data_IF_989991691756
#
_entry.id   IF_989991691756
#
_cell.length_a   1.000
_cell.length_b   1.000
_cell.length_c   1.000
_cell.angle_alpha   90.00
_cell.angle_beta   90.00
_cell.angle_gamma   90.00
#
_symmetry.space_group_name_H-M   'P 1'
#
loop_
_entity.id
_entity.type
_entity.pdbx_description
1 polymer ?
#
# COMPACT_ATOMS: atom_id res chain seq x y z
N UNK A 1 1.92 -21.19 -0.10
CA UNK A 1 2.95 -20.44 -0.29
C UNK A 1 3.15 -19.57 -1.70
N UNK A 2 2.12 -19.66 -2.52
CA UNK A 2 1.79 -19.21 -3.64
C UNK A 2 1.34 -17.26 -2.90
N UNK A 3 0.85 -17.45 -1.91
CA UNK A 3 0.04 -15.74 -1.42
C UNK A 3 1.35 -15.39 -0.33
N UNK A 4 2.51 -15.91 0.05
CA UNK A 4 3.10 -15.51 0.92
C UNK A 4 3.88 -14.54 0.31
N UNK A 5 3.75 -12.96 1.53
CA UNK A 5 4.37 -11.88 1.23
C UNK A 5 5.94 -12.30 1.73
N UNK A 6 6.55 -13.34 1.63
CA UNK A 6 8.21 -13.69 2.10
C UNK A 6 8.86 -12.54 3.30
N UNK A 7 8.00 -11.61 4.08
CA UNK A 7 8.41 -10.68 4.67
C UNK A 7 9.34 -11.45 6.55
N UNK A 8 9.97 -12.94 5.58
CA UNK A 8 10.57 -13.34 6.59
C UNK A 8 10.35 -13.90 8.37
N UNK A 9 9.25 -13.41 8.95
CA UNK A 9 8.99 -13.63 9.96
C UNK A 9 8.83 -14.88 10.69
N UNK A 10 8.33 -15.87 9.36
CA UNK A 10 8.47 -17.16 9.42
C UNK A 10 9.38 -17.69 10.04
N UNK A 11 10.56 -17.22 9.44
CA UNK A 11 12.25 -17.64 9.39
C UNK A 11 12.57 -17.47 10.45
N UNK A 12 12.21 -16.02 11.46
CA UNK A 12 13.04 -15.41 12.36
C UNK A 12 12.14 -16.04 13.58
N UNK A 13 11.27 -17.02 13.68
CA UNK A 13 10.25 -17.76 14.59
C UNK A 13 10.68 -19.41 14.32
N UNK A 14 10.97 -19.31 13.21
CA UNK A 14 11.40 -21.14 13.07
C UNK A 14 12.44 -22.05 13.17
N UNK A 15 11.85 -22.39 14.80
CA UNK A 15 13.17 -23.42 15.74
C UNK A 15 14.24 -24.09 14.40
N UNK A 16 13.77 -24.45 13.50
CA UNK A 16 14.17 -25.32 12.19
C UNK A 16 15.05 -24.13 11.18
N UNK A 17 15.12 -22.96 11.42
CA UNK A 17 15.48 -21.74 10.48
C UNK A 17 15.69 -21.85 9.16
N UNK A 18 14.55 -22.66 8.74
CA UNK A 18 14.16 -22.77 7.02
C UNK A 18 13.33 -21.29 6.13
N UNK A 19 14.56 -21.37 5.25
CA UNK A 19 14.25 -19.64 4.62
C UNK A 19 13.38 -19.66 3.27
N UNK A 20 11.65 -20.19 4.44
CA UNK A 20 10.45 -20.11 3.60
C UNK A 20 10.27 -18.61 3.04
N UNK A 21 10.86 -18.08 3.46
CA UNK A 21 10.76 -16.57 2.25
C UNK A 21 11.15 -16.87 1.04
N UNK A 22 12.50 -17.28 1.16
CA UNK A 22 13.69 -17.27 0.00
C UNK A 22 12.57 -18.57 -0.82
N UNK A 23 12.22 -19.92 -0.40
CA UNK A 23 11.47 -20.61 -1.22
C UNK A 23 10.49 -20.08 -1.83
N UNK A 24 9.46 -19.41 -1.23
CA UNK A 24 8.39 -18.78 -1.73
C UNK A 24 8.94 -17.82 -3.15
N UNK A 25 9.69 -17.03 -3.22
CA UNK A 25 10.43 -16.31 -4.03
C UNK A 25 10.80 -16.75 -5.28
N UNK A 26 11.54 -17.65 -4.95
CA UNK A 26 12.46 -18.87 -5.86
C UNK A 26 11.23 -19.87 -6.15
N UNK A 27 10.34 -20.04 -5.89
CA UNK A 27 8.62 -20.64 -6.84
C UNK A 27 8.06 -19.59 -7.25
N UNK A 28 7.91 -18.61 -7.05
CA UNK A 28 6.91 -17.76 -7.56
C UNK A 28 8.24 -17.44 -9.10
N UNK A 29 9.51 -17.26 -9.51
CA UNK A 29 10.35 -17.07 -10.22
C UNK A 29 10.47 -18.01 -11.35
N UNK A 30 10.26 -19.36 -11.03
CA UNK A 30 9.87 -20.60 -11.38
C UNK A 30 8.69 -20.48 -12.11
N UNK A 31 7.58 -20.51 -11.65
CA UNK A 31 6.62 -20.51 -12.61
C UNK A 31 6.39 -19.47 -13.57
N UNK A 32 7.39 -18.39 -12.75
CA UNK A 32 7.57 -17.04 -14.00
C UNK A 32 8.02 -17.46 -15.20
N UNK A 33 9.16 -18.19 -14.93
CA UNK A 33 10.00 -18.79 -16.28
C UNK A 33 8.53 -20.04 -17.02
N UNK A 34 8.22 -21.12 -16.40
CA UNK A 34 7.85 -21.70 -16.93
C UNK A 34 6.02 -20.85 -17.56
N UNK A 35 6.29 -19.61 -17.63
CA UNK A 35 4.45 -19.54 -18.37
C UNK A 35 3.48 -19.49 -17.26
N UNK A 36 3.44 -20.48 -16.18
CA UNK A 36 2.28 -20.64 -15.39
C UNK A 36 2.27 -20.27 -14.25
N UNK A 37 1.05 -18.63 -14.54
CA UNK A 37 1.21 -17.82 -13.33
C UNK A 37 0.78 -16.34 -13.39
N UNK A 38 0.47 -16.04 -15.37
CA UNK A 38 0.06 -14.48 -15.64
C UNK A 38 -1.25 -14.40 -16.26
N UNK A 39 -2.38 -14.12 -15.33
CA UNK A 39 -3.30 -13.56 -15.68
C UNK A 39 -3.52 -12.55 -16.72
N UNK A 40 -3.35 -12.38 -17.95
CA UNK A 40 -3.60 -11.59 -18.81
C UNK A 40 -3.75 -10.16 -18.72
N UNK A 41 -5.38 -9.98 -17.63
CA UNK A 41 -5.83 -9.14 -17.59
C UNK A 41 -5.09 -8.41 -16.53
N UNK A 42 -4.17 -8.76 -15.14
CA UNK A 42 -3.07 -8.71 -14.38
C UNK A 42 -2.22 -7.94 -14.96
N UNK A 43 -1.63 -8.70 -15.75
CA UNK A 43 0.08 -8.46 -16.42
C UNK A 43 -0.39 -6.76 -17.40
N UNK A 44 -1.66 -6.61 -18.30
CA UNK A 44 -2.08 -5.53 -19.35
C UNK A 44 -2.53 -4.13 -17.81
N UNK A 45 -3.37 -4.44 -16.69
CA UNK A 45 -2.73 -3.68 -15.86
C UNK A 45 -1.97 -3.42 -15.10
N UNK A 46 -1.11 -4.21 -15.06
CA UNK A 46 0.28 -3.51 -14.42
C UNK A 46 1.40 -2.91 -15.16
N UNK A 47 1.25 -3.25 -16.23
CA UNK A 47 1.96 -2.38 -17.73
C UNK A 47 1.59 -1.09 -18.05
N UNK A 48 -0.21 -1.22 -17.85
CA UNK A 48 -0.15 0.26 -18.16
C UNK A 48 -0.40 1.09 -16.99
N UNK A 49 -0.44 0.57 -15.22
CA UNK A 49 0.43 1.32 -14.32
C UNK A 49 1.81 1.91 -14.70
N UNK A 50 2.60 0.85 -14.98
CA UNK A 50 4.33 1.28 -14.88
C UNK A 50 4.47 2.30 -16.45
N UNK A 51 4.02 2.39 -16.93
CA UNK A 51 4.11 3.69 -17.69
C UNK A 51 4.11 4.79 -17.48
N UNK A 52 3.12 5.09 -16.33
CA UNK A 52 3.43 6.58 -15.56
C UNK A 52 2.85 6.38 -14.39
N UNK A 53 3.33 5.88 -13.97
CA UNK A 53 3.53 5.73 -12.04
C UNK A 53 2.72 6.75 -11.42
N UNK A 54 3.44 8.10 -11.74
CA UNK A 54 2.77 9.01 -10.87
C UNK A 54 1.47 9.92 -11.06
N UNK A 55 1.07 9.83 -12.83
CA UNK A 55 -0.04 10.34 -12.89
C UNK A 55 -1.65 9.08 -12.38
N UNK A 56 -1.46 7.89 -13.68
CA UNK A 56 -2.27 6.49 -13.30
C UNK A 56 -2.45 5.86 -12.10
N UNK A 57 -1.05 5.50 -11.22
CA UNK A 57 -1.46 5.24 -9.88
C UNK A 57 -2.58 6.12 -8.78
N UNK A 58 -2.32 7.09 -8.68
CA UNK A 58 -3.55 8.08 -8.21
C UNK A 58 -4.66 8.07 -8.31
N UNK A 59 -4.37 8.16 -9.95
CA UNK A 59 -5.84 8.03 -10.88
C UNK A 59 -6.65 6.84 -10.67
N UNK A 60 -5.87 5.20 -10.58
CA UNK A 60 -6.30 4.15 -10.23
C UNK A 60 -6.80 3.93 -8.71
N UNK A 61 -6.12 4.42 -8.11
CA UNK A 61 -6.26 4.42 -6.40
C UNK A 61 -8.06 4.92 -6.00
N UNK A 62 -7.88 6.52 -6.76
CA UNK A 62 -9.49 7.23 -6.95
C UNK A 62 -10.99 6.34 -7.36
N UNK A 63 -10.25 5.86 -8.76
CA UNK A 63 -11.40 4.67 -9.10
C UNK A 63 -11.76 3.61 -7.97
N UNK A 64 -10.98 3.21 -7.95
CA UNK A 64 -11.07 2.35 -6.38
C UNK A 64 -11.79 2.35 -5.30
N UNK A 65 -11.34 3.55 -4.53
CA UNK A 65 -12.31 4.12 -3.64
C UNK A 65 -13.72 4.45 -3.84
N UNK A 66 -13.72 5.07 -5.76
CA UNK A 66 -14.70 5.15 -5.62
C UNK A 66 -16.14 3.53 -6.11
N UNK A 67 -15.11 2.77 -6.58
CA UNK A 67 -15.79 1.27 -7.20
C UNK A 67 -15.91 1.33 -5.63
N UNK A 68 -15.25 0.88 -4.53
CA UNK A 68 -15.53 0.49 -3.12
C UNK A 68 -16.55 1.44 -2.53
N UNK A 69 -16.78 2.49 -2.67
CA UNK A 69 -18.26 3.44 -2.07
C UNK A 69 -18.98 2.66 -2.98
N UNK A 70 -19.08 2.66 -4.60
CA UNK A 70 -20.33 1.95 -4.62
C UNK A 70 -20.48 0.48 -4.54
N UNK A 71 -19.92 0.03 -4.12
CA UNK A 71 -19.90 -1.50 -3.98
C UNK A 71 -20.73 -1.76 -2.44
N UNK A 72 -20.06 -1.36 -1.86
CA UNK A 72 -20.61 -1.01 -0.22
C UNK A 72 -22.38 -0.25 -0.15
N UNK A 73 -22.30 0.53 -1.07
CA UNK A 73 -23.66 1.05 -1.01
C UNK A 73 -24.70 -0.24 -2.24
N UNK A 74 -24.18 -1.27 -2.93
CA UNK A 74 -24.93 -1.62 -3.12
C UNK A 74 -25.08 -3.53 -2.38
N UNK A 75 -24.38 -3.65 -2.10
CA UNK A 75 -24.08 -4.43 -0.22
C UNK A 75 -24.65 -4.15 0.42
N UNK A 76 -25.88 -2.67 0.38
CA UNK A 76 -26.71 -2.62 1.67
C UNK A 76 -28.01 -3.05 1.50
N UNK A 77 -28.11 -3.29 -0.37
CA UNK A 77 -29.55 -3.72 -0.60
C UNK A 77 -29.72 -5.31 -0.69
N UNK A 78 -28.07 -5.79 -0.97
CA UNK A 78 -28.04 -7.09 -0.86
C UNK A 78 -28.53 -7.87 0.70
N UNK A 79 -29.72 -8.90 0.49
CA UNK A 79 -29.70 -9.78 1.66
C UNK A 79 -28.76 -10.91 2.25
N UNK A 80 -28.06 -10.68 3.94
CA UNK A 80 -27.07 -11.37 4.50
C UNK A 80 -26.35 -12.47 4.27
N UNK A 81 -28.05 -13.80 3.45
CA UNK A 81 -27.91 -14.47 3.59
C UNK A 81 -26.98 -15.07 2.05
N UNK A 82 -27.28 -14.08 1.09
CA UNK A 82 -26.56 -14.23 -0.18
C UNK A 82 -24.92 -13.68 -0.42
N UNK A 83 -24.75 -12.56 0.64
CA UNK A 83 -23.58 -12.37 1.07
C UNK A 83 -22.49 -13.77 1.47
N UNK A 84 -23.12 -13.82 2.70
CA UNK A 84 -22.39 -15.54 3.26
C UNK A 84 -22.29 -16.70 2.28
N UNK A 85 -22.91 -16.61 0.36
CA UNK A 85 -22.60 -17.86 -0.24
C UNK A 85 -21.67 -17.25 -1.34
N UNK A 86 -21.62 -15.92 -1.21
CA UNK A 86 -20.26 -15.12 -2.10
C UNK A 86 -18.52 -15.14 -1.77
N UNK A 87 -18.23 -16.34 -1.37
CA UNK A 87 -16.93 -16.43 -0.85
C UNK A 87 -15.94 -15.26 -1.26
N UNK A 88 -16.31 -14.36 -1.73
CA UNK A 88 -15.27 -13.55 -2.51
C UNK A 88 -15.14 -12.60 -1.14
N UNK A 89 -13.42 -12.28 -0.91
CA UNK A 89 -12.95 -11.03 -0.22
C UNK A 89 -13.61 -9.83 -0.56
N UNK A 90 -14.02 -9.48 -1.60
CA UNK A 90 -14.36 -8.35 -2.76
C UNK A 90 -15.66 -8.32 -1.45
N UNK A 91 -16.47 -8.87 -1.63
CA UNK A 91 -17.93 -9.14 -1.49
C UNK A 91 -18.09 -8.69 0.43
N UNK A 92 -17.10 -9.25 1.11
CA UNK A 92 -16.88 -9.84 2.45
C UNK A 92 -17.38 -8.27 3.40
N UNK A 93 -17.00 -7.27 2.90
CA UNK A 93 -17.56 -5.93 3.14
C UNK A 93 -16.10 -5.20 4.65
N UNK A 94 -15.42 -6.38 4.46
CA UNK A 94 -14.48 -6.63 5.89
C UNK A 94 -13.16 -5.76 5.41
N UNK A 95 -13.45 -4.96 4.27
CA UNK A 95 -12.04 -4.45 3.42
C UNK A 95 -11.84 -3.04 4.00
N UNK A 96 -10.41 -2.41 4.70
CA UNK A 96 -10.27 -1.43 5.41
C UNK A 96 -11.03 0.18 4.17
N UNK A 97 -11.41 0.65 5.08
CA UNK A 97 -11.84 2.09 4.01
C UNK A 97 -10.64 2.94 3.47
N UNK A 98 -10.55 2.32 2.08
CA UNK A 98 -10.15 3.39 1.03
C UNK A 98 -10.57 4.88 1.25
N UNK A 99 -9.08 5.96 1.42
CA UNK A 99 -9.46 7.12 1.69
C UNK A 99 -10.08 7.61 0.12
N UNK A 100 -10.60 8.84 -0.33
CA UNK A 100 -10.52 9.39 -1.50
C UNK A 100 -9.45 10.23 -1.77
N UNK A 101 -8.70 10.96 -1.16
CA UNK A 101 -7.56 12.09 -0.55
C UNK A 101 -6.42 10.58 -0.78
N UNK A 102 -5.12 11.34 -1.27
CA UNK A 102 -3.94 10.77 -1.33
C UNK A 102 -3.39 11.75 0.09
N UNK A 103 -2.24 11.28 0.65
CA UNK A 103 -1.42 11.71 1.37
C UNK A 103 -0.93 13.26 1.28
N UNK A 104 -0.03 13.22 -0.23
CA UNK A 104 0.31 14.09 -0.83
C UNK A 104 -0.98 15.59 -1.49
N UNK A 105 -1.92 15.23 -1.50
CA UNK A 105 -2.97 15.69 -1.88
C UNK A 105 -3.28 16.69 -0.28
N UNK A 106 -3.55 15.71 0.84
CA UNK A 106 -3.48 16.17 2.25
C UNK A 106 -2.82 17.15 2.64
N UNK A 107 -1.54 16.55 2.32
CA UNK A 107 -0.44 17.84 2.63
C UNK A 107 0.10 18.64 1.85
N UNK A 108 -0.46 18.93 0.39
CA UNK A 108 -0.64 19.90 -0.41
C UNK A 108 1.37 19.61 -0.86
N UNK A 109 1.61 18.56 -0.75
CA UNK A 109 3.29 18.02 -1.26
C UNK A 109 3.22 18.03 -2.82
N UNK A 110 3.65 19.11 -3.57
CA UNK A 110 3.66 19.38 -4.91
C UNK A 110 5.02 18.95 -5.54
N UNK A 111 6.02 19.18 -4.57
CA UNK A 111 7.39 19.24 -4.84
C UNK A 111 8.40 18.83 -3.59
N UNK A 112 8.04 17.81 -2.80
CA UNK A 112 8.41 17.31 -1.66
C UNK A 112 8.31 18.60 -0.66
N UNK A 113 8.47 18.29 0.60
CA UNK A 113 8.75 19.60 1.72
C UNK A 113 9.45 18.10 3.18
N UNK A 114 9.92 19.78 3.97
CA UNK A 114 10.75 19.04 5.06
C UNK A 114 9.79 19.86 6.32
N UNK A 115 9.25 18.94 7.00
CA UNK A 115 8.37 19.11 8.02
C UNK A 115 9.17 19.31 9.56
N UNK A 116 9.21 20.47 9.80
CA UNK A 116 10.20 20.48 11.53
C UNK A 116 9.30 20.94 12.63
N UNK A 117 9.69 20.61 13.35
CA UNK A 117 9.03 20.96 14.80
C UNK A 117 8.63 22.27 14.66
N UNK A 118 7.33 22.97 15.40
CA UNK A 118 7.84 24.43 15.82
C UNK A 118 8.51 25.15 16.17
N UNK A 119 9.49 24.36 16.95
CA UNK A 119 10.89 24.83 17.91
C UNK A 119 11.76 23.84 17.44
N UNK A 120 13.14 24.32 15.95
CA UNK A 120 13.59 23.91 15.12
C UNK A 120 15.02 24.05 16.29
N UNK A 121 15.37 22.82 16.96
CA UNK A 121 16.81 23.07 17.60
C UNK A 121 18.23 22.96 17.15
N UNK A 122 19.63 23.34 17.01
CA UNK A 122 20.36 23.28 16.22
C UNK A 122 20.50 21.27 16.64
N UNK A 123 21.37 21.03 15.31
CA UNK A 123 21.67 19.50 14.96
C UNK A 123 20.34 18.95 15.41
N UNK A 124 19.29 18.65 15.23
CA UNK A 124 17.72 18.07 15.09
C UNK A 124 18.42 16.83 14.50
N UNK A 125 17.92 15.78 14.73
CA UNK A 125 18.22 14.30 13.87
C UNK A 125 16.72 14.51 12.89
N UNK A 126 17.02 13.80 12.03
CA UNK A 126 16.61 13.96 10.35
C UNK A 126 16.01 12.31 10.46
N UNK A 127 14.93 11.87 10.15
CA UNK A 127 14.18 10.93 9.66
C UNK A 127 13.33 11.26 8.30
N UNK A 128 14.09 10.40 6.96
CA UNK A 128 13.10 10.43 6.09
C UNK A 128 11.71 9.43 6.04
N UNK A 129 10.98 10.33 5.72
CA UNK A 129 9.72 9.60 5.66
C UNK A 129 9.35 8.86 4.52
N UNK A 130 9.20 7.67 4.23
CA UNK A 130 8.66 6.97 3.45
C UNK A 130 7.57 6.16 3.59
N UNK A 131 6.08 6.78 2.85
CA UNK A 131 4.61 6.12 3.34
C UNK A 131 4.50 4.90 2.65
N UNK A 132 5.61 4.52 1.56
CA UNK A 132 4.40 3.46 1.01
C UNK A 132 3.39 3.48 0.24
N UNK A 133 3.25 2.21 -0.76
CA UNK A 133 1.90 2.81 -1.62
C UNK A 133 0.80 2.59 -0.69
N UNK A 134 0.25 1.94 0.14
CA UNK A 134 -0.72 2.19 1.08
C UNK A 134 -1.07 3.29 1.99
N UNK A 135 0.50 3.67 2.44
CA UNK A 135 0.08 5.00 3.07
C UNK A 135 -0.21 6.06 2.23
N UNK A 136 0.48 5.79 1.16
CA UNK A 136 0.41 7.55 0.58
C UNK A 136 -0.81 7.58 -0.45
N UNK A 137 -1.60 6.56 -0.84
CA UNK A 137 -2.78 6.53 -1.95
C UNK A 137 -4.11 5.92 -1.11
N UNK A 138 -4.04 5.45 -0.30
CA UNK A 138 -5.43 4.56 0.60
C UNK A 138 -5.40 4.79 1.78
N UNK A 139 -4.33 5.29 2.49
CA UNK A 139 -4.28 5.48 4.39
C UNK A 139 -3.87 6.90 4.78
N UNK A 140 -4.26 7.67 3.89
CA UNK A 140 -3.50 9.33 4.26
C UNK A 140 -3.74 9.65 5.62
N UNK A 141 -4.63 9.26 6.35
CA UNK A 141 -4.46 9.60 8.26
C UNK A 141 -3.36 8.81 8.80
N UNK A 142 -2.94 7.63 8.50
CA UNK A 142 -1.68 6.83 8.81
C UNK A 142 -0.25 7.75 8.56
N UNK A 143 -0.11 8.11 7.41
CA UNK A 143 0.95 8.87 7.06
C UNK A 143 0.58 10.17 7.59
N UNK A 144 -0.51 10.79 8.28
CA UNK A 144 -0.30 12.24 8.09
C UNK A 144 -0.05 12.05 10.25
N UNK A 145 -0.52 11.07 10.31
CA UNK A 145 -0.37 10.71 12.07
C UNK A 145 1.42 10.04 12.37
N UNK A 146 1.86 9.22 11.75
CA UNK A 146 3.00 9.09 11.25
C UNK A 146 3.69 10.13 11.57
N UNK A 147 3.13 11.14 10.81
CA UNK A 147 4.75 12.68 10.55
C UNK A 147 4.40 13.37 11.46
N UNK A 148 3.46 12.96 12.28
CA UNK A 148 2.90 14.47 13.37
C UNK A 148 3.55 13.67 15.04
N UNK A 149 3.40 12.17 14.69
CA UNK A 149 4.40 11.52 15.80
C UNK A 149 5.66 11.68 15.97
N UNK A 150 6.34 11.66 14.83
CA UNK A 150 7.91 12.01 14.47
C UNK A 150 8.24 13.56 14.86
N UNK A 151 7.59 14.27 14.49
CA UNK A 151 7.92 16.00 14.25
C UNK A 151 7.54 16.13 16.31
N UNK A 152 6.50 15.23 16.91
CA UNK A 152 6.35 15.47 18.52
C UNK A 152 7.71 15.04 19.42
N UNK A 153 8.53 14.09 18.16
CA UNK A 153 9.38 12.88 19.26
C UNK A 153 10.53 14.21 18.63
N UNK A 154 10.43 15.51 18.11
CA UNK A 154 11.54 15.91 18.14
C UNK A 154 12.08 16.06 16.40
N UNK A 155 12.08 15.20 15.56
CA UNK A 155 12.35 14.93 14.57
C UNK A 155 12.07 15.86 13.34
N UNK A 156 13.48 16.21 12.47
CA UNK A 156 12.55 17.17 11.02
C UNK A 156 12.53 15.74 10.30
N UNK A 157 11.55 15.45 9.72
CA UNK A 157 11.03 14.78 8.49
C UNK A 157 10.69 15.44 7.43
N UNK A 158 11.47 15.00 6.38
CA UNK A 158 11.58 15.24 5.10
C UNK A 158 11.03 13.99 4.79
N UNK A 159 9.67 14.21 3.53
CA UNK A 159 8.55 13.86 2.78
C UNK A 159 8.99 13.98 1.27
N UNK A 160 9.39 12.80 0.27
CA UNK A 160 9.73 12.68 -0.58
C UNK A 160 8.70 13.72 -1.33
N UNK A 161 8.66 14.21 -2.65
CA UNK A 161 7.71 14.75 -3.78
C UNK A 161 6.91 13.77 -4.10
N UNK A 162 7.51 12.87 -4.76
CA UNK A 162 6.62 11.54 -4.89
C UNK A 162 7.19 10.17 -4.60
N UNK A 163 6.86 9.53 -4.57
CA UNK A 163 7.50 7.86 -3.94
C UNK A 163 7.19 6.87 -5.14
N UNK A 164 8.29 6.25 -5.43
CA UNK A 164 8.00 4.74 -6.01
C UNK A 164 7.24 3.94 -5.18
N UNK A 165 6.53 3.07 -5.72
CA UNK A 165 6.55 1.37 -4.86
C UNK A 165 7.43 1.24 -4.34
N UNK A 166 7.59 0.49 -3.32
CA UNK A 166 8.80 -0.21 -2.67
C UNK A 166 9.35 -1.64 -3.58
N UNK A 167 8.36 -1.72 -4.41
CA UNK A 167 8.94 -3.35 -5.95
C UNK A 167 8.34 -4.30 -4.97
N UNK A 168 7.65 -4.36 -3.58
CA UNK A 168 7.04 -5.52 -3.17
C UNK A 168 5.72 -5.73 -4.29
N UNK A 169 5.69 -6.95 -5.00
CA UNK A 169 4.75 -7.27 -5.68
C UNK A 169 3.57 -7.76 -4.94
#
# INVERSE_FOLDING_TARGET
VVHSTAWGRCMANCPMMIPSGEGALTRRALRKHEGAGGHPIKGHALWWLSRDIQHRVPKAAKMASLGQKMQNKFLGFVPDMWKRRLKSPLFSGRGPKMGYTNLYETLKLHRGSIFAPAEPTPGMPCVLYFPGCGGALFYDRIGVSSIMLLLKAGFAVPVPPRHLCSGLP
#
